data_IF_055439175823
#
_entry.id   IF_055439175823
#
_cell.length_a   1.000
_cell.length_b   1.000
_cell.length_c   1.000
_cell.angle_alpha   90.00
_cell.angle_beta   90.00
_cell.angle_gamma   90.00
#
_symmetry.space_group_name_H-M   'P 1'
#
loop_
_entity.id
_entity.type
_entity.pdbx_description
1 polymer ?
#
# COMPACT_ATOMS: atom_id res chain seq x y z
N UNK A 1 32.26 -6.38 18.20
CA UNK A 1 31.59 -5.99 19.60
C UNK A 1 30.55 -5.08 19.24
N UNK A 2 29.64 -5.00 18.85
CA UNK A 2 27.91 -4.06 18.69
C UNK A 2 27.50 -2.86 19.50
N UNK A 3 27.82 -1.59 18.80
CA UNK A 3 27.56 -0.89 19.58
C UNK A 3 26.20 -0.32 20.54
N UNK A 4 26.13 -0.37 21.74
CA UNK A 4 24.86 -0.58 22.43
C UNK A 4 23.63 0.52 22.59
N UNK A 5 24.32 1.99 22.05
CA UNK A 5 23.87 3.22 22.13
C UNK A 5 22.64 3.47 21.21
N UNK A 6 22.77 2.78 20.23
CA UNK A 6 21.81 3.00 18.82
C UNK A 6 20.14 3.21 19.29
N UNK A 7 19.71 2.67 20.15
CA UNK A 7 18.68 2.27 20.41
C UNK A 7 17.98 3.02 21.55
N UNK A 8 18.28 3.93 22.69
CA UNK A 8 17.42 5.24 22.92
C UNK A 8 17.44 5.58 22.14
N UNK A 9 18.57 5.94 21.53
CA UNK A 9 18.28 7.16 19.89
C UNK A 9 17.61 7.17 19.08
N UNK A 10 16.64 6.07 18.64
CA UNK A 10 15.63 5.28 18.07
C UNK A 10 14.12 6.28 18.68
N UNK A 11 14.50 5.28 20.04
CA UNK A 11 13.42 5.65 20.76
C UNK A 11 12.94 7.06 21.10
N UNK A 12 13.85 8.03 21.32
CA UNK A 12 13.25 9.39 21.06
C UNK A 12 12.78 10.09 19.85
N UNK A 13 13.13 9.70 18.57
CA UNK A 13 13.25 9.63 17.47
C UNK A 13 11.73 9.92 16.99
N UNK A 14 11.20 8.45 17.51
CA UNK A 14 9.76 7.99 17.21
C UNK A 14 8.90 8.96 18.01
N UNK A 15 8.99 8.69 19.10
CA UNK A 15 8.31 9.69 20.20
C UNK A 15 8.01 10.77 19.83
N UNK A 16 9.13 11.48 19.47
CA UNK A 16 9.26 13.03 19.31
C UNK A 16 7.85 13.42 17.83
N UNK A 17 7.49 12.12 16.89
CA UNK A 17 7.13 12.25 15.98
C UNK A 17 5.73 11.96 16.59
N UNK A 18 5.51 10.79 17.38
CA UNK A 18 3.62 10.77 17.47
C UNK A 18 3.09 11.99 18.33
N UNK A 19 4.19 12.61 19.07
CA UNK A 19 3.49 14.10 19.95
C UNK A 19 2.94 14.96 19.04
N UNK A 20 3.74 15.15 17.47
CA UNK A 20 3.92 16.45 16.46
C UNK A 20 1.99 16.02 15.95
N UNK A 21 2.24 14.76 15.52
CA UNK A 21 0.90 13.94 15.25
C UNK A 21 -0.34 14.38 15.85
N UNK A 22 -0.41 14.64 17.18
CA UNK A 22 -1.40 14.64 18.32
C UNK A 22 -1.25 16.16 18.49
N UNK A 23 -0.54 17.14 17.92
CA UNK A 23 -0.60 18.21 18.54
C UNK A 23 -1.09 19.51 17.20
N UNK A 24 -1.10 18.88 16.13
CA UNK A 24 -1.61 19.69 15.06
C UNK A 24 -3.47 19.66 14.92
N UNK A 25 -4.02 20.40 15.81
CA UNK A 25 -5.38 21.21 15.73
C UNK A 25 -5.65 21.71 14.07
N UNK A 26 -6.54 21.24 13.83
CA UNK A 26 -6.89 21.04 12.50
C UNK A 26 -7.29 22.93 11.84
N UNK A 27 -6.45 23.56 11.29
CA UNK A 27 -6.77 25.07 10.33
C UNK A 27 -5.37 25.15 9.16
N UNK A 28 -6.21 25.46 8.37
CA UNK A 28 -5.29 26.96 7.48
C UNK A 28 -4.49 25.77 5.81
N UNK A 29 -5.02 25.69 5.19
CA UNK A 29 -5.38 26.87 3.97
C UNK A 29 -4.29 27.26 3.75
N UNK A 30 -4.18 27.18 1.89
CA UNK A 30 -3.62 28.45 0.72
C UNK A 30 -2.19 28.46 0.41
N UNK A 31 -1.53 27.74 -0.27
CA UNK A 31 -0.69 28.00 -1.25
C UNK A 31 0.35 27.32 -1.30
N UNK A 32 1.41 27.15 -2.45
CA UNK A 32 1.61 28.12 -3.44
C UNK A 32 2.00 26.77 -4.03
N UNK A 33 2.20 26.45 -5.37
CA UNK A 33 3.22 26.24 -6.59
C UNK A 33 4.12 24.94 -6.68
N UNK A 34 2.90 24.19 -7.95
CA UNK A 34 3.46 23.69 -9.05
C UNK A 34 5.02 22.86 -9.03
N UNK A 35 5.15 21.44 -9.22
CA UNK A 35 5.66 20.80 -9.69
C UNK A 35 5.42 20.26 -10.97
N UNK A 36 4.98 20.69 -12.11
CA UNK A 36 4.07 19.86 -13.23
C UNK A 36 5.61 18.74 -13.65
N UNK A 37 4.93 18.16 -14.43
CA UNK A 37 5.99 16.50 -14.92
C UNK A 37 5.30 15.51 -14.39
N UNK A 38 5.13 14.32 -14.82
CA UNK A 38 5.29 13.72 -16.07
C UNK A 38 4.21 12.86 -16.70
N UNK A 39 3.44 12.72 -17.50
CA UNK A 39 2.63 12.14 -18.04
C UNK A 39 3.88 10.72 -19.25
N UNK A 40 3.25 9.38 -18.14
CA UNK A 40 4.14 8.12 -19.00
C UNK A 40 3.05 7.12 -19.15
N UNK A 41 2.71 8.30 -20.43
CA UNK A 41 2.00 7.46 -21.62
C UNK A 41 3.18 7.68 -22.68
N UNK A 42 3.04 6.66 -23.52
CA UNK A 42 4.05 6.57 -24.66
C UNK A 42 5.65 5.73 -24.39
N UNK A 43 5.43 4.51 -24.31
CA UNK A 43 6.43 3.75 -25.07
C UNK A 43 6.14 1.78 -24.68
N UNK A 44 5.13 1.94 -25.20
CA UNK A 44 4.75 0.52 -26.15
C UNK A 44 4.77 0.44 -27.66
N UNK A 45 5.55 0.66 -28.06
CA UNK A 45 5.82 0.26 -29.97
C UNK A 45 6.33 -1.28 -29.67
N UNK A 46 5.28 -1.85 -30.37
CA UNK A 46 4.51 -3.09 -30.23
C UNK A 46 4.52 -3.08 -31.73
N UNK A 47 5.06 -2.54 -32.81
CA UNK A 47 5.55 -3.35 -34.36
C UNK A 47 5.14 -4.72 -34.32
N UNK A 48 3.89 -4.86 -34.98
CA UNK A 48 3.57 -5.79 -35.64
C UNK A 48 3.01 -5.65 -36.94
N UNK A 49 3.17 -6.42 -38.07
CA UNK A 49 3.27 -6.14 -39.69
C UNK A 49 1.41 -6.36 -39.97
N UNK A 50 1.03 -5.51 -40.85
CA UNK A 50 0.10 -5.70 -41.61
C UNK A 50 -0.66 -6.85 -42.25
N UNK A 51 -1.69 -7.21 -41.94
CA UNK A 51 -2.53 -7.86 -42.95
C UNK A 51 -3.63 -7.57 -43.43
N UNK A 52 -3.80 -7.48 -44.26
CA UNK A 52 -5.23 -6.34 -45.26
C UNK A 52 -6.18 -7.94 -44.57
N UNK A 53 -7.46 -7.39 -44.19
CA UNK A 53 -8.90 -8.14 -44.27
C UNK A 53 -10.10 -7.50 -43.49
N UNK A 54 -11.08 -6.99 -44.67
CA UNK A 54 -11.57 -6.25 -44.63
C UNK A 54 -13.12 -6.67 -43.86
N UNK A 55 -13.67 -6.94 -42.96
CA UNK A 55 -14.61 -7.14 -42.38
C UNK A 55 -15.22 -5.70 -40.73
N UNK A 56 -15.94 -4.78 -41.18
CA UNK A 56 -16.29 -4.14 -39.86
C UNK A 56 -16.64 -4.59 -38.53
N UNK A 57 -15.95 -4.25 -37.88
CA UNK A 57 -16.51 -4.44 -36.80
C UNK A 57 -16.08 -2.56 -35.56
N UNK A 58 -17.02 -2.28 -35.66
CA UNK A 58 -17.46 -1.36 -34.45
C UNK A 58 -17.37 -1.55 -33.00
N UNK A 59 -16.55 -2.11 -32.17
CA UNK A 59 -16.05 -2.55 -31.25
C UNK A 59 -16.18 -1.56 -29.95
N UNK A 60 -17.33 -1.16 -29.66
CA UNK A 60 -18.17 -0.72 -28.29
C UNK A 60 -16.37 0.02 -27.78
N UNK A 61 -16.28 1.19 -27.83
CA UNK A 61 -15.36 1.61 -26.58
C UNK A 61 -15.28 1.06 -25.12
N UNK A 62 -13.98 0.59 -24.20
CA UNK A 62 -14.26 -0.19 -23.10
C UNK A 62 -15.33 0.89 -22.43
N UNK A 63 -16.21 0.41 -21.67
CA UNK A 63 -17.10 0.74 -20.47
C UNK A 63 -16.40 1.83 -19.52
N UNK A 64 -16.41 3.25 -19.26
CA UNK A 64 -15.79 3.65 -18.66
C UNK A 64 -16.14 3.04 -17.42
N UNK A 65 -15.13 3.19 -16.65
CA UNK A 65 -15.03 1.97 -15.27
C UNK A 65 -16.45 3.06 -14.29
N UNK A 66 -17.23 2.60 -14.19
CA UNK A 66 -17.91 3.44 -13.65
C UNK A 66 -17.17 4.42 -12.67
N UNK A 67 -17.14 5.90 -12.42
CA UNK A 67 -16.70 7.17 -11.76
C UNK A 67 -17.56 6.25 -10.26
N UNK A 68 -16.50 5.96 -9.62
CA UNK A 68 -17.04 5.29 -8.20
C UNK A 68 -17.74 6.08 -7.32
N UNK A 69 -18.82 5.61 -7.40
CA UNK A 69 -20.01 6.54 -6.38
C UNK A 69 -19.66 6.20 -5.14
N UNK A 70 -20.15 7.91 -4.04
CA UNK A 70 -19.73 7.87 -2.91
C UNK A 70 -19.73 5.88 -2.00
N UNK A 71 -20.77 5.29 -2.58
CA UNK A 71 -21.53 4.14 -2.18
C UNK A 71 -19.74 2.97 -2.30
N UNK A 72 -19.67 2.89 -3.36
CA UNK A 72 -18.37 2.12 -3.72
C UNK A 72 -17.01 2.98 -2.85
N UNK A 73 -16.95 3.94 -2.45
CA UNK A 73 -16.12 4.34 -1.49
C UNK A 73 -16.01 4.05 -0.18
N UNK A 74 -16.97 4.08 0.45
CA UNK A 74 -17.45 3.48 1.63
C UNK A 74 -16.86 2.15 1.54
N UNK A 75 -17.54 1.25 1.03
CA UNK A 75 -16.71 -0.09 0.70
C UNK A 75 -15.32 -0.16 0.66
N UNK A 76 -14.86 -0.02 0.11
CA UNK A 76 -13.59 0.36 -0.62
C UNK A 76 -12.47 0.62 1.22
N UNK A 77 -13.09 1.96 1.72
CA UNK A 77 -12.74 2.04 3.01
C UNK A 77 -13.10 1.13 4.39
N UNK A 78 -13.98 0.45 3.86
CA UNK A 78 -14.73 -0.21 4.73
C UNK A 78 -13.69 -1.85 4.53
N UNK A 79 -13.21 -2.16 3.82
CA UNK A 79 -12.46 -3.54 3.24
C UNK A 79 -10.99 -2.76 3.78
N UNK A 80 -10.02 -1.79 3.07
CA UNK A 80 -9.56 -1.15 3.69
C UNK A 80 -8.76 -1.80 5.01
N UNK A 81 -10.26 -0.96 6.02
CA UNK A 81 -10.12 -1.10 7.62
C UNK A 81 -10.09 -2.46 8.21
N UNK A 82 -10.80 -3.46 7.32
CA UNK A 82 -10.33 -4.70 7.88
C UNK A 82 -9.42 -5.30 7.65
N UNK A 83 -8.62 -5.27 6.82
CA UNK A 83 -7.53 -5.53 6.77
C UNK A 83 -6.24 -4.95 7.25
N UNK A 84 -6.11 -3.64 7.71
CA UNK A 84 -5.00 -3.35 8.47
C UNK A 84 -5.83 -3.91 10.11
N UNK A 85 -6.61 -4.28 10.06
CA UNK A 85 -6.98 -5.15 11.52
C UNK A 85 -6.50 -6.29 11.71
N UNK A 86 -6.78 -6.94 10.39
CA UNK A 86 -5.92 -8.18 10.12
C UNK A 86 -4.70 -8.12 10.21
N UNK A 87 -3.77 -7.24 9.75
CA UNK A 87 -2.26 -6.98 9.46
C UNK A 87 -2.15 -7.05 11.16
N UNK A 88 -2.54 -5.94 11.60
CA UNK A 88 -1.58 -5.55 13.05
C UNK A 88 -2.30 -6.95 13.88
N UNK A 89 -3.05 -7.37 13.65
CA UNK A 89 -3.36 -8.87 14.67
C UNK A 89 -1.90 -9.89 14.23
N UNK A 90 -2.28 -9.99 13.08
CA UNK A 90 -0.95 -11.50 12.41
C UNK A 90 0.27 -10.59 13.08
N UNK A 91 0.86 -9.57 13.00
CA UNK A 91 2.32 -8.71 12.99
C UNK A 91 2.94 -8.73 14.37
N UNK A 92 1.90 -8.76 15.55
CA UNK A 92 2.17 -9.06 16.65
C UNK A 92 2.95 -10.43 17.46
N UNK A 93 2.67 -11.32 16.48
CA UNK A 93 3.40 -12.67 16.81
C UNK A 93 3.93 -13.19 15.85
N UNK A 94 4.37 -12.92 14.53
CA UNK A 94 5.37 -13.65 13.70
C UNK A 94 6.43 -13.27 13.91
N UNK A 95 7.21 -13.85 13.29
CA UNK A 95 8.96 -13.80 13.19
C UNK A 95 9.32 -13.20 12.43
N UNK A 96 10.14 -12.55 11.60
CA UNK A 96 10.30 -11.99 10.41
C UNK A 96 11.73 -11.91 9.76
N UNK A 97 11.74 -12.36 8.89
CA UNK A 97 12.50 -12.32 7.92
C UNK A 97 13.60 -11.01 7.77
N UNK A 98 14.79 -10.83 7.46
CA UNK A 98 14.96 -8.92 6.95
C UNK A 98 14.55 -8.75 5.20
N UNK A 99 13.91 -9.95 4.23
CA UNK A 99 13.81 -9.77 3.56
C UNK A 99 12.24 -9.54 3.22
N UNK A 100 11.08 -9.96 3.89
CA UNK A 100 9.96 -9.79 4.52
C UNK A 100 9.60 -8.59 4.69
N UNK A 101 10.77 -7.84 5.84
CA UNK A 101 10.71 -6.40 6.75
C UNK A 101 11.04 -5.32 5.92
N UNK A 102 11.85 -5.96 4.56
CA UNK A 102 12.29 -4.79 3.70
C UNK A 102 10.99 -4.39 2.21
N UNK A 103 10.65 -5.68 2.11
CA UNK A 103 8.97 -5.69 1.41
C UNK A 103 8.09 -5.02 2.11
N UNK A 104 7.65 -5.16 3.32
CA UNK A 104 6.48 -4.64 3.92
C UNK A 104 7.08 -3.00 4.38
N UNK A 105 8.34 -2.71 4.14
CA UNK A 105 8.62 -1.35 4.39
C UNK A 105 7.93 -0.45 3.29
N UNK A 106 8.62 -1.37 2.00
CA UNK A 106 8.02 -0.82 0.87
C UNK A 106 6.82 -0.50 0.55
N UNK A 107 6.15 -1.61 1.29
CA UNK A 107 4.39 -1.77 0.75
C UNK A 107 4.29 -0.39 1.36
N UNK A 108 4.83 -0.54 2.80
CA UNK A 108 3.81 0.36 4.02
C UNK A 108 4.16 2.45 3.28
N UNK A 109 5.24 2.41 2.76
CA UNK A 109 5.68 3.21 2.28
C UNK A 109 5.08 4.11 0.66
N UNK A 110 4.64 3.04 0.13
CA UNK A 110 3.92 3.46 -0.87
C UNK A 110 2.40 3.86 -0.74
N UNK A 111 1.59 3.01 0.83
CA UNK A 111 0.21 3.16 0.99
C UNK A 111 0.67 4.20 1.89
N UNK A 112 1.45 5.05 2.34
CA UNK A 112 1.96 6.15 3.25
C UNK A 112 1.76 7.46 2.14
N UNK A 113 2.20 7.05 0.88
CA UNK A 113 2.11 8.35 -0.16
C UNK A 113 0.63 8.50 -0.73
N UNK A 114 0.24 7.30 -0.91
CA UNK A 114 -1.19 6.91 -0.88
C UNK A 114 -2.42 7.62 -0.70
N UNK A 115 -2.17 7.36 1.20
CA UNK A 115 -3.11 8.31 2.03
C UNK A 115 -2.95 9.98 1.58
N UNK A 116 -1.58 10.03 1.59
CA UNK A 116 -1.34 11.68 1.31
C UNK A 116 -2.26 11.89 -0.30
N UNK A 117 -2.11 11.50 -1.07
CA UNK A 117 -3.08 11.89 -2.33
C UNK A 117 -4.53 11.50 -2.03
N UNK A 118 -5.05 10.57 -1.17
CA UNK A 118 -6.50 10.58 -0.57
C UNK A 118 -7.08 11.28 -0.13
N UNK A 119 -6.14 12.14 1.15
CA UNK A 119 -6.41 12.89 1.74
C UNK A 119 -6.98 14.36 0.54
N UNK A 120 -5.75 14.74 -0.17
CA UNK A 120 -5.46 15.79 -0.79
C UNK A 120 -6.86 15.76 -2.48
N UNK A 121 -7.26 14.60 -2.62
CA UNK A 121 -8.28 14.05 -3.23
C UNK A 121 -9.99 15.15 -3.29
N UNK A 122 -10.44 15.95 -3.66
CA UNK A 122 -11.75 16.66 -3.34
C UNK A 122 -12.85 15.97 -4.33
N UNK A 123 -12.86 14.75 -4.83
CA UNK A 123 -13.99 14.63 -5.49
C UNK A 123 -14.01 13.08 -5.59
N UNK A 124 -15.13 12.46 -5.21
CA UNK A 124 -15.16 11.29 -5.09
C UNK A 124 -14.71 10.17 -6.23
N UNK A 125 -15.08 10.37 -7.62
CA UNK A 125 -14.65 9.85 -8.74
C UNK A 125 -12.91 10.08 -8.80
N UNK A 126 -12.10 11.08 -8.03
CA UNK A 126 -10.45 10.96 -8.15
C UNK A 126 -10.34 9.98 -7.17
N UNK A 127 -10.92 10.05 -5.80
CA UNK A 127 -10.56 9.33 -4.50
C UNK A 127 -11.03 7.60 -4.87
N UNK A 128 -11.92 7.01 -5.62
CA UNK A 128 -12.23 6.02 -6.00
C UNK A 128 -10.97 5.01 -6.08
N UNK A 129 -10.55 5.06 -7.74
CA UNK A 129 -9.46 4.30 -8.16
C UNK A 129 -8.03 4.70 -7.27
N UNK A 130 -7.82 5.65 -6.11
CA UNK A 130 -7.17 5.46 -4.90
C UNK A 130 -7.27 4.85 -3.72
N UNK A 131 -8.49 4.62 -3.52
CA UNK A 131 -9.18 3.73 -2.59
C UNK A 131 -8.78 2.62 -3.17
N UNK A 132 -9.14 2.39 -4.38
CA UNK A 132 -8.58 0.76 -5.28
C UNK A 132 -7.26 0.36 -5.14
N UNK A 133 -6.42 1.28 -5.30
CA UNK A 133 -5.12 0.56 -4.95
C UNK A 133 -4.80 0.40 -3.72
N UNK A 134 -5.14 1.21 -2.92
CA UNK A 134 -4.68 1.07 -1.08
C UNK A 134 -5.58 0.06 -0.83
N UNK A 135 -6.49 -0.50 -1.37
CA UNK A 135 -6.73 -2.29 -0.92
C UNK A 135 -5.63 -3.47 -1.93
N UNK A 136 -5.45 -3.26 -2.46
CA UNK A 136 -4.71 -3.63 -3.67
C UNK A 136 -3.04 -4.09 -2.58
N UNK A 137 -2.74 -2.88 -2.49
CA UNK A 137 -1.48 -2.94 -1.54
C UNK A 137 -1.85 -3.19 0.11
N UNK A 138 -2.34 -3.31 0.51
CA UNK A 138 -3.04 -3.95 2.04
C UNK A 138 -3.53 -5.29 1.54
N UNK A 139 -3.58 -5.75 0.57
CA UNK A 139 -3.86 -7.20 0.45
C UNK A 139 -2.38 -7.64 0.18
N UNK A 140 -1.37 -6.96 -0.82
CA UNK A 140 0.19 -7.38 -0.86
C UNK A 140 0.72 -7.92 0.40
N UNK A 141 0.61 -6.45 0.93
CA UNK A 141 1.11 -6.60 2.16
C UNK A 141 0.53 -7.98 3.25
N UNK A 142 -0.67 -8.05 3.32
CA UNK A 142 -1.11 -9.24 4.06
C UNK A 142 -0.66 -10.58 3.72
N UNK A 143 -0.36 -10.70 2.36
CA UNK A 143 0.03 -11.68 1.40
C UNK A 143 2.05 -11.83 2.52
N UNK A 144 2.52 -10.63 2.52
CA UNK A 144 3.57 -10.75 3.34
C UNK A 144 3.62 -11.33 4.40
N UNK A 145 2.75 -10.51 4.95
CA UNK A 145 2.50 -11.19 6.77
C UNK A 145 2.11 -12.59 7.05
N UNK A 146 1.21 -13.00 5.80
CA UNK A 146 0.90 -14.46 5.83
C UNK A 146 2.09 -15.74 5.78
N UNK A 147 2.96 -15.41 4.78
CA UNK A 147 4.32 -16.00 4.40
C UNK A 147 5.16 -16.01 5.51
N UNK A 148 5.22 -15.06 6.51
CA UNK A 148 6.19 -15.09 7.42
C UNK A 148 5.53 -15.67 8.15
N UNK A 149 4.18 -15.99 8.89
CA UNK A 149 3.65 -16.45 9.78
C UNK A 149 3.68 -17.61 9.39
N UNK A 150 3.41 -18.30 8.49
CA UNK A 150 3.55 -20.00 8.33
C UNK A 150 4.90 -20.59 7.97
N UNK A 151 6.01 -19.43 7.78
CA UNK A 151 7.37 -19.77 8.15
C UNK A 151 7.78 -20.17 9.26
N UNK A 152 7.43 -19.10 10.26
CA UNK A 152 7.87 -19.28 11.68
C UNK A 152 6.71 -20.60 11.96
N UNK A 153 5.65 -21.00 11.83
CA UNK A 153 4.71 -21.94 12.06
C UNK A 153 5.80 -23.59 11.80
N UNK A 154 6.37 -22.93 10.14
CA UNK A 154 7.26 -24.91 9.87
C UNK A 154 8.47 -24.75 10.63
N UNK A 155 9.03 -23.62 11.40
CA UNK A 155 10.48 -24.17 11.80
C UNK A 155 10.16 -24.37 13.13
N UNK A 156 8.82 -23.57 13.96
CA UNK A 156 8.26 -24.67 15.55
C UNK A 156 8.07 -25.95 15.38
N UNK A 157 7.72 -26.40 14.10
CA UNK A 157 7.18 -28.05 14.11
C UNK A 157 8.52 -29.00 13.58
N UNK A 158 10.26 -28.03 13.10
CA UNK A 158 11.11 -28.99 12.87
C UNK A 158 12.14 -29.06 14.01
N UNK A 159 11.36 -28.40 15.65
CA UNK A 159 12.28 -28.47 16.38
C UNK A 159 12.20 -29.71 17.35
N UNK A 160 13.36 -31.40 16.98
CA UNK A 160 12.94 -32.50 17.63
C UNK A 160 13.72 -32.11 18.90
N UNK A 161 13.06 -32.26 20.01
CA UNK A 161 12.95 -32.84 21.65
C UNK A 161 14.49 -33.47 21.42
N UNK A 162 15.88 -32.29 21.78
CA UNK A 162 17.21 -33.24 21.59
C UNK A 162 17.23 -32.92 23.16
N UNK A 163 16.94 -33.45 24.07
CA UNK A 163 16.97 -34.05 25.36
C UNK A 163 16.50 -35.52 25.59
N UNK A 164 17.46 -36.39 25.30
CA UNK A 164 17.25 -37.46 26.01
C UNK A 164 18.83 -37.99 25.90
#
# INVERSE_FOLDING_TARGET
MPQPDVWPRLQRTLEQRRRWRRALPAALAAGLLAVAFVPRLLTQDAVAPVRHGPTASSAALPAAVPAGTATDIEALRDRSRMLERWIAAVSAHAPQDSRDLMAAVEIEDRIGLLDLQIDASRNPGEAAPLWRRRVDLLETLATVRAGAALAARSDASTTPSQLL
#
